data_IF_756909436688
#
_entry.id   IF_756909436688
#
_cell.length_a   1.000
_cell.length_b   1.000
_cell.length_c   1.000
_cell.angle_alpha   90.00
_cell.angle_beta   90.00
_cell.angle_gamma   90.00
#
_symmetry.space_group_name_H-M   'P 1'
#
loop_
_entity.id
_entity.type
_entity.pdbx_description
1 polymer ?
#
# COMPACT_ATOMS: atom_id res chain seq x y z
N UNK A 1 -76.82 -17.99 -30.25
CA UNK A 1 -76.60 -16.80 -29.25
C UNK A 1 -76.22 -17.24 -28.22
N UNK A 2 -74.78 -18.13 -28.57
CA UNK A 2 -73.73 -17.55 -27.45
C UNK A 2 -73.88 -18.25 -26.26
N UNK A 3 -72.36 -19.25 -26.01
CA UNK A 3 -71.90 -19.31 -25.04
C UNK A 3 -71.30 -19.06 -24.29
N UNK A 4 -71.12 -18.29 -22.58
CA UNK A 4 -70.09 -17.81 -21.76
C UNK A 4 -69.90 -19.20 -20.85
N UNK A 5 -68.10 -19.08 -21.20
CA UNK A 5 -67.70 -19.81 -20.01
C UNK A 5 -67.60 -19.33 -18.83
N UNK A 6 -67.13 -20.04 -17.56
CA UNK A 6 -66.69 -19.96 -16.36
C UNK A 6 -65.58 -19.64 -16.48
N UNK A 7 -65.33 -18.12 -15.94
CA UNK A 7 -63.82 -17.75 -15.32
C UNK A 7 -63.71 -17.94 -14.00
N UNK A 8 -63.20 -19.08 -14.02
CA UNK A 8 -62.69 -19.31 -12.07
C UNK A 8 -60.97 -18.23 -12.35
N UNK A 9 -61.36 -17.06 -11.41
CA UNK A 9 -60.11 -16.75 -11.24
C UNK A 9 -59.22 -17.21 -10.24
N UNK A 10 -58.22 -17.99 -10.20
CA UNK A 10 -56.93 -18.77 -9.34
C UNK A 10 -56.08 -17.76 -9.10
N UNK A 11 -56.09 -16.82 -8.09
CA UNK A 11 -55.55 -16.11 -7.47
C UNK A 11 -54.22 -17.05 -7.41
N UNK A 12 -52.48 -17.10 -8.02
CA UNK A 12 -51.31 -17.47 -7.92
C UNK A 12 -50.98 -16.53 -6.60
N UNK A 13 -50.68 -16.72 -5.52
CA UNK A 13 -50.13 -15.81 -4.73
C UNK A 13 -48.50 -16.26 -5.02
N UNK A 14 -48.03 -15.71 -5.36
CA UNK A 14 -46.48 -15.72 -5.85
C UNK A 14 -46.00 -15.58 -4.55
N UNK A 15 -45.06 -16.52 -4.22
CA UNK A 15 -43.70 -16.58 -2.93
C UNK A 15 -42.79 -16.23 -3.45
N UNK A 16 -42.96 -14.47 -3.65
CA UNK A 16 -40.73 -14.39 -4.44
C UNK A 16 -40.31 -14.68 -2.69
N UNK A 17 -39.85 -15.90 -2.63
CA UNK A 17 -38.32 -15.74 -1.79
C UNK A 17 -37.14 -14.80 -2.49
N UNK A 18 -36.78 -14.09 -1.96
CA UNK A 18 -36.18 -13.39 -2.14
C UNK A 18 -34.75 -13.78 -1.11
N UNK A 19 -34.08 -14.46 -1.52
CA UNK A 19 -33.00 -15.27 -0.62
C UNK A 19 -31.98 -13.89 -0.58
N UNK A 20 -32.49 -13.27 0.61
CA UNK A 20 -31.22 -12.19 1.17
C UNK A 20 -30.00 -13.38 0.88
N UNK A 21 -29.18 -13.12 0.21
CA UNK A 21 -27.38 -13.12 0.36
C UNK A 21 -27.39 -12.14 1.44
N UNK A 22 -26.98 -13.31 2.82
CA UNK A 22 -26.11 -12.39 3.70
C UNK A 22 -24.62 -12.75 3.04
N UNK A 23 -24.24 -11.55 2.38
CA UNK A 23 -23.19 -11.40 1.94
C UNK A 23 -21.83 -11.49 3.66
N UNK A 24 -21.07 -12.36 3.95
CA UNK A 24 -20.52 -12.63 4.62
C UNK A 24 -19.88 -11.44 5.19
N UNK A 25 -18.90 -11.28 6.35
CA UNK A 25 -18.44 -10.09 6.85
C UNK A 25 -17.57 -9.84 5.85
N UNK A 26 -16.92 -9.15 5.10
CA UNK A 26 -16.49 -8.37 4.34
C UNK A 26 -15.23 -8.38 4.53
N UNK A 27 -14.10 -9.03 3.81
CA UNK A 27 -12.40 -9.21 4.98
C UNK A 27 -11.71 -7.60 4.52
N UNK A 28 -12.50 -6.60 5.48
CA UNK A 28 -12.24 -5.24 5.02
C UNK A 28 -10.10 -4.62 5.18
N UNK A 29 -9.92 -5.55 5.75
CA UNK A 29 -8.43 -5.77 6.17
C UNK A 29 -7.65 -6.45 4.55
N UNK A 30 -9.01 -7.26 3.87
CA UNK A 30 -7.97 -7.90 3.11
C UNK A 30 -7.38 -9.13 3.55
N UNK A 31 -7.18 -9.98 4.46
CA UNK A 31 -6.28 -10.96 4.86
C UNK A 31 -5.98 -11.74 4.10
N UNK A 32 -6.96 -12.49 3.49
CA UNK A 32 -6.96 -13.11 1.97
C UNK A 32 -6.29 -13.27 1.32
N UNK A 33 -5.97 -11.87 0.92
CA UNK A 33 -4.76 -11.59 -0.11
C UNK A 33 -3.16 -12.16 -0.67
N UNK A 34 -2.78 -12.73 0.51
CA UNK A 34 -1.51 -12.74 0.85
C UNK A 34 -1.68 -14.37 1.69
N UNK A 35 -2.18 -14.12 2.08
CA UNK A 35 -2.58 -15.66 2.98
C UNK A 35 -2.11 -16.65 2.54
N UNK A 36 -2.37 -17.20 0.84
CA UNK A 36 -2.06 -18.18 0.41
C UNK A 36 -0.68 -18.48 0.15
N UNK A 37 0.07 -16.89 -0.26
CA UNK A 37 1.39 -16.79 -0.70
C UNK A 37 2.19 -16.90 0.84
N UNK A 38 1.87 -16.57 2.20
CA UNK A 38 2.37 -16.89 3.35
C UNK A 38 2.58 -18.09 3.56
N UNK A 39 1.35 -19.06 3.66
CA UNK A 39 1.36 -19.95 4.04
C UNK A 39 2.75 -21.15 2.99
N UNK A 40 2.74 -20.96 1.92
CA UNK A 40 3.73 -21.93 0.94
C UNK A 40 5.08 -20.75 0.84
N UNK A 41 5.56 -20.29 1.73
CA UNK A 41 7.07 -19.52 2.00
C UNK A 41 7.93 -21.04 2.40
N UNK A 42 9.00 -21.41 1.86
CA UNK A 42 9.83 -22.16 2.50
C UNK A 42 11.02 -21.79 2.37
N UNK A 43 11.16 -20.35 2.19
CA UNK A 43 12.68 -19.95 2.32
C UNK A 43 12.53 -18.98 3.75
N UNK A 44 13.71 -18.31 4.51
CA UNK A 44 13.53 -17.15 5.19
C UNK A 44 13.40 -15.85 4.52
N UNK A 45 12.46 -15.23 4.97
CA UNK A 45 12.72 -13.10 4.00
C UNK A 45 13.25 -12.81 5.42
N UNK A 46 13.76 -12.34 3.84
CA UNK A 46 14.99 -10.95 4.14
C UNK A 46 13.88 -9.18 4.38
N UNK A 47 13.64 -9.08 3.70
CA UNK A 47 12.45 -7.98 3.44
C UNK A 47 11.15 -8.00 2.79
N UNK A 48 10.40 -7.69 3.54
CA UNK A 48 8.95 -7.33 2.94
C UNK A 48 8.82 -5.92 3.28
N UNK A 49 8.10 -5.57 1.86
CA UNK A 49 7.96 -4.36 1.72
C UNK A 49 6.12 -3.86 2.33
N UNK A 50 5.69 -3.39 2.90
CA UNK A 50 4.37 -3.21 3.42
C UNK A 50 3.60 -1.63 2.94
N UNK A 51 3.12 -1.69 1.96
CA UNK A 51 1.66 -0.16 1.19
C UNK A 51 1.33 -0.61 1.02
N UNK A 52 0.90 0.54 0.08
CA UNK A 52 -0.63 0.67 -0.63
C UNK A 52 -0.64 0.24 -1.96
N UNK A 53 -1.12 0.79 -2.99
CA UNK A 53 -0.98 0.79 -4.48
C UNK A 53 -0.16 1.20 -5.25
N UNK A 54 0.92 1.80 -4.36
CA UNK A 54 2.32 2.43 -4.98
C UNK A 54 3.10 1.18 -5.10
N UNK A 55 3.06 0.17 -3.77
CA UNK A 55 3.70 -0.70 -3.39
C UNK A 55 3.32 -2.19 -4.64
N UNK A 56 2.15 -2.25 -4.44
CA UNK A 56 1.03 -3.59 -5.08
C UNK A 56 1.53 -2.94 -6.75
N UNK A 57 1.89 -2.07 -7.19
CA UNK A 57 2.01 -1.66 -8.81
C UNK A 57 3.59 -2.03 -8.79
N UNK A 58 4.44 -1.15 -7.83
CA UNK A 58 5.66 -1.93 -8.34
C UNK A 58 5.92 -3.37 -8.84
N UNK A 59 5.55 -4.60 -8.24
CA UNK A 59 5.78 -6.12 -8.66
C UNK A 59 5.38 -5.97 -9.99
N UNK A 60 3.77 -5.56 -9.86
CA UNK A 60 3.20 -5.42 -11.71
C UNK A 60 4.39 -4.78 -12.55
N UNK A 61 4.75 -3.70 -12.00
CA UNK A 61 5.87 -2.52 -13.17
C UNK A 61 7.13 -3.11 -13.51
N UNK A 62 8.03 -3.41 -12.20
CA UNK A 62 9.25 -4.18 -12.29
C UNK A 62 9.01 -5.17 -11.67
N UNK A 63 8.92 -6.87 -11.69
CA UNK A 63 8.78 -7.69 -11.09
C UNK A 63 10.04 -8.41 -10.70
N UNK A 64 11.30 -8.07 -11.15
CA UNK A 64 12.75 -8.13 -11.73
C UNK A 64 13.09 -7.44 -10.31
N UNK A 65 12.92 -6.38 -9.65
CA UNK A 65 12.95 -5.66 -8.49
C UNK A 65 13.14 -6.75 -7.13
N UNK A 66 11.58 -7.25 -7.41
CA UNK A 66 11.24 -8.33 -6.06
C UNK A 66 11.80 -9.68 -6.34
N UNK A 67 11.91 -10.29 -7.08
CA UNK A 67 11.87 -11.12 -7.75
C UNK A 67 13.73 -11.66 -7.52
N UNK A 68 14.42 -10.85 -7.98
CA UNK A 68 16.19 -11.36 -8.00
C UNK A 68 16.34 -10.95 -6.52
N UNK A 69 16.38 -9.74 -6.15
CA UNK A 69 16.51 -9.62 -4.60
C UNK A 69 15.97 -10.43 -3.56
N UNK A 70 14.77 -11.80 -4.11
CA UNK A 70 13.76 -11.83 -2.85
C UNK A 70 13.34 -11.28 -2.22
N UNK A 71 12.65 -10.02 -2.57
CA UNK A 71 11.96 -9.03 -1.54
C UNK A 71 10.29 -9.68 -1.81
N UNK A 72 9.27 -9.52 -0.69
CA UNK A 72 8.15 -9.43 -0.40
C UNK A 72 7.28 -8.57 -0.52
N UNK A 73 6.42 -8.35 -1.75
CA UNK A 73 5.69 -7.43 -1.88
C UNK A 73 4.24 -8.03 -0.82
N UNK A 74 3.82 -7.39 -0.31
CA UNK A 74 2.56 -6.83 0.81
C UNK A 74 2.06 -5.56 0.44
N UNK A 75 2.07 -4.94 -0.89
CA UNK A 75 1.36 -3.90 -1.26
C UNK A 75 -0.09 -4.40 -1.68
N UNK A 76 -1.21 -3.63 -1.16
CA UNK A 76 -2.52 -4.24 -1.54
C UNK A 76 -3.02 -2.54 -2.28
N UNK A 77 -3.28 -2.52 -2.97
CA UNK A 77 -3.92 -1.14 -3.84
C UNK A 77 -5.38 -0.72 -3.00
N UNK A 78 -5.09 0.52 -3.08
CA UNK A 78 -6.57 1.75 -2.06
C UNK A 78 -6.32 1.42 -0.35
N UNK A 79 -5.57 0.43 -0.17
CA UNK A 79 -5.46 0.10 1.12
C UNK A 79 -4.80 1.60 2.33
N UNK A 80 -5.38 2.23 3.13
CA UNK A 80 -5.29 3.19 4.28
C UNK A 80 -4.46 2.54 5.22
N UNK A 81 -3.45 3.55 6.09
CA UNK A 81 -2.66 2.60 7.27
C UNK A 81 -3.61 1.89 7.73
N UNK A 82 -5.10 2.27 8.53
CA UNK A 82 -5.33 1.33 9.73
C UNK A 82 -5.76 -0.06 8.82
N UNK A 83 -6.14 -0.22 7.87
CA UNK A 83 -5.97 -1.52 7.09
C UNK A 83 -4.73 -2.47 7.07
N UNK A 84 -3.66 -1.55 6.70
CA UNK A 84 -2.32 -2.27 6.88
C UNK A 84 -1.87 -2.06 8.33
N UNK A 85 -2.06 -1.76 8.97
CA UNK A 85 -1.78 -2.36 10.62
C UNK A 85 -2.84 -3.71 11.30
N UNK A 86 -4.21 -3.32 10.43
CA UNK A 86 -4.68 -4.47 10.94
C UNK A 86 -4.11 -5.80 10.64
N UNK A 87 -3.79 -5.88 9.05
CA UNK A 87 -3.08 -7.19 8.67
C UNK A 87 -1.61 -6.98 9.02
N UNK A 88 -0.78 -6.02 9.85
CA UNK A 88 0.81 -6.26 10.11
C UNK A 88 1.01 -7.10 10.39
N UNK A 89 0.25 -8.39 11.45
CA UNK A 89 0.62 -9.35 12.04
C UNK A 89 1.17 -10.08 11.12
N UNK A 90 -0.13 -10.39 9.75
CA UNK A 90 -0.05 -11.63 9.51
C UNK A 90 1.17 -11.46 8.13
N UNK A 91 1.08 -10.45 7.20
CA UNK A 91 1.64 -10.00 6.42
C UNK A 91 3.27 -9.55 6.96
N UNK A 92 3.97 -9.32 7.66
CA UNK A 92 5.10 -8.94 8.35
C UNK A 92 5.70 -9.68 9.23
N UNK A 93 4.59 -9.56 10.49
CA UNK A 93 5.45 -10.25 11.76
C UNK A 93 5.47 -11.77 11.37
N UNK A 94 4.38 -12.39 11.37
CA UNK A 94 4.83 -13.81 11.13
C UNK A 94 5.52 -14.31 10.28
N UNK A 95 5.75 -13.55 9.20
CA UNK A 95 6.88 -14.06 7.98
C UNK A 95 8.44 -13.91 8.78
N UNK A 96 8.63 -12.91 9.83
CA UNK A 96 9.84 -12.74 10.37
C UNK A 96 10.68 -12.09 9.72
N UNK A 97 10.56 -11.19 8.86
CA UNK A 97 11.64 -10.72 8.07
C UNK A 97 12.54 -10.21 8.99
N UNK A 98 13.98 -9.87 7.92
CA UNK A 98 14.72 -8.76 9.03
C UNK A 98 14.08 -7.67 9.09
N UNK A 99 14.09 -6.90 7.70
CA UNK A 99 13.69 -5.39 7.30
C UNK A 99 12.12 -5.48 7.29
N UNK A 100 11.52 -4.35 7.39
CA UNK A 100 10.45 -4.23 6.62
C UNK A 100 10.01 -2.75 6.41
N UNK A 101 10.11 -2.51 5.39
CA UNK A 101 9.87 -1.19 4.48
C UNK A 101 8.82 -0.64 4.49
N UNK A 102 8.06 0.20 4.81
CA UNK A 102 7.18 0.68 5.25
C UNK A 102 6.74 2.32 4.13
N UNK A 103 5.55 2.17 3.29
CA UNK A 103 5.32 3.34 2.54
C UNK A 103 3.67 3.24 2.52
N UNK A 104 3.35 4.36 3.23
CA UNK A 104 2.28 4.32 3.68
C UNK A 104 1.17 6.06 3.85
N UNK A 105 0.22 6.04 3.96
CA UNK A 105 -0.80 7.28 4.23
C UNK A 105 -1.65 8.12 2.85
N UNK A 106 -1.00 8.09 1.81
CA UNK A 106 -2.18 8.76 0.71
C UNK A 106 -2.97 8.61 0.77
N UNK A 107 -3.51 7.05 0.53
CA UNK A 107 -4.71 6.86 0.57
C UNK A 107 -5.57 7.60 2.03
N UNK A 108 -4.90 7.53 2.68
CA UNK A 108 -5.65 8.22 4.02
C UNK A 108 -5.94 9.89 3.50
N UNK A 109 -4.91 10.42 3.13
CA UNK A 109 -4.83 11.27 2.62
C UNK A 109 -6.38 11.28 1.52
N UNK A 110 -6.61 10.89 0.93
CA UNK A 110 -7.38 10.04 -0.06
C UNK A 110 -8.81 10.24 0.51
N UNK A 111 -8.81 9.88 1.95
CA UNK A 111 -10.18 9.40 2.41
C UNK A 111 -10.78 8.17 1.69
N UNK A 112 -9.89 6.82 1.43
CA UNK A 112 -10.11 5.92 0.90
C UNK A 112 -11.47 5.07 1.92
N UNK A 113 -11.11 5.38 3.26
CA UNK A 113 -11.42 4.48 4.58
C UNK A 113 -12.80 5.47 5.24
N UNK A 114 -12.54 7.14 4.71
CA UNK A 114 -13.58 8.32 5.42
C UNK A 114 -12.84 9.25 5.88
N UNK A 115 -12.81 9.93 6.50
CA UNK A 115 -12.19 11.03 6.88
C UNK A 115 -11.41 10.37 8.29
N UNK A 116 -10.21 10.89 8.30
CA UNK A 116 -9.15 10.67 9.62
C UNK A 116 -8.13 11.85 9.80
N UNK A 117 -7.87 12.45 10.54
CA UNK A 117 -6.78 13.44 11.40
C UNK A 117 -5.33 12.94 10.51
N UNK A 118 -4.57 13.70 10.10
CA UNK A 118 -3.07 13.48 10.03
C UNK A 118 -2.33 12.66 11.14
N UNK A 119 -2.87 12.91 12.41
CA UNK A 119 -1.99 12.83 13.69
C UNK A 119 -2.26 11.07 13.88
N UNK A 120 -3.40 11.00 13.27
CA UNK A 120 -4.48 9.35 14.04
C UNK A 120 -3.19 8.24 12.28
N UNK A 121 -3.48 9.34 11.35
CA UNK A 121 -2.63 8.40 10.16
C UNK A 121 -1.38 8.52 10.51
N UNK A 122 -0.19 8.90 10.87
CA UNK A 122 0.74 9.27 11.71
C UNK A 122 0.79 7.94 12.47
N UNK A 123 0.21 7.92 13.76
CA UNK A 123 0.03 7.03 14.55
C UNK A 123 -0.26 5.46 14.22
N UNK A 124 -0.86 5.47 13.30
CA UNK A 124 -1.12 3.68 12.85
C UNK A 124 0.57 3.50 12.41
N UNK A 125 1.10 4.07 11.44
CA UNK A 125 2.42 4.08 11.20
C UNK A 125 3.16 3.87 12.51
N UNK A 126 3.16 4.91 13.47
CA UNK A 126 3.92 4.76 14.62
C UNK A 126 4.27 3.30 15.10
N UNK A 127 2.86 2.63 15.43
CA UNK A 127 1.75 1.64 15.82
C UNK A 127 2.91 0.23 15.02
N UNK A 128 3.00 0.74 13.78
CA UNK A 128 3.45 -0.29 12.56
C UNK A 128 5.08 -0.49 13.10
N UNK A 129 5.37 0.71 13.16
CA UNK A 129 6.90 0.61 13.41
C UNK A 129 7.41 0.08 14.92
N UNK A 130 6.53 0.42 15.90
CA UNK A 130 6.65 0.11 17.39
C UNK A 130 6.36 -2.06 17.46
N UNK A 131 5.50 -2.50 16.37
CA UNK A 131 5.47 -3.96 16.57
C UNK A 131 6.45 -4.51 15.69
N UNK A 132 6.95 -4.00 14.81
CA UNK A 132 8.03 -4.17 13.91
C UNK A 132 9.25 -4.60 15.49
N UNK A 133 9.50 -3.33 15.95
CA UNK A 133 10.47 -3.41 16.38
C UNK A 133 10.68 -4.59 17.89
N UNK A 134 9.55 -4.94 18.35
CA UNK A 134 9.25 -5.63 19.36
C UNK A 134 9.11 -6.88 19.07
N UNK A 135 9.01 -7.02 17.69
CA UNK A 135 9.40 -8.63 17.17
C UNK A 135 10.91 -8.73 16.34
N UNK A 136 11.98 -7.42 16.71
CA UNK A 136 13.04 -7.44 16.60
C UNK A 136 13.26 -7.15 14.66
N UNK A 137 12.25 -6.81 14.17
CA UNK A 137 12.06 -6.31 12.72
C UNK A 137 12.77 -5.29 12.77
N UNK A 138 13.66 -4.84 11.19
CA UNK A 138 14.43 -3.61 11.65
C UNK A 138 13.55 -2.51 10.41
N UNK A 139 13.09 -1.49 10.97
CA UNK A 139 12.30 -0.42 10.01
C UNK A 139 12.84 0.01 8.86
N UNK A 140 12.31 0.33 7.72
CA UNK A 140 12.92 1.15 6.89
C UNK A 140 11.54 2.04 6.98
N UNK A 141 11.27 3.68 6.65
CA UNK A 141 10.45 4.26 7.21
C UNK A 141 10.53 5.00 5.71
N UNK A 142 9.53 5.11 4.55
CA UNK A 142 9.68 6.03 3.34
C UNK A 142 8.58 7.40 3.63
N UNK A 143 9.18 8.62 2.52
CA UNK A 143 7.98 9.24 2.49
C UNK A 143 7.37 9.48 1.60
N UNK A 144 5.99 9.88 2.00
CA UNK A 144 5.11 9.98 1.06
C UNK A 144 5.43 10.22 -0.41
N UNK A 145 5.10 9.80 -1.76
CA UNK A 145 5.46 10.44 -2.79
C UNK A 145 5.03 12.01 -2.79
N UNK A 146 5.32 12.52 -3.66
CA UNK A 146 4.95 14.06 -4.37
C UNK A 146 3.41 13.64 -5.30
N UNK A 147 2.54 13.82 -4.96
CA UNK A 147 0.72 14.11 -5.06
C UNK A 147 0.01 15.39 -5.25
N UNK A 148 0.05 15.67 -6.45
CA UNK A 148 -0.91 17.08 -6.46
C UNK A 148 -2.09 16.83 -6.69
N UNK A 149 -2.61 15.73 -6.95
CA UNK A 149 -3.91 15.20 -7.20
C UNK A 149 -4.19 13.77 -7.19
N UNK A 150 -5.63 13.69 -7.10
CA UNK A 150 -5.60 12.25 -7.17
C UNK A 150 -6.99 11.98 -8.11
N UNK A 151 -6.58 11.05 -9.41
CA UNK A 151 -7.45 10.99 -10.62
C UNK A 151 -8.81 10.98 -10.06
N UNK A 152 -8.66 9.82 -9.04
CA UNK A 152 -10.06 9.30 -8.70
C UNK A 152 -11.19 10.12 -7.84
N UNK A 153 -10.45 10.76 -7.36
CA UNK A 153 -10.87 12.12 -6.48
C UNK A 153 -10.13 13.63 -6.54
N UNK A 154 -10.74 14.32 -8.07
CA UNK A 154 -10.61 15.32 -8.30
C UNK A 154 -10.62 16.59 -7.50
N UNK A 155 -11.23 16.77 -6.19
CA UNK A 155 -11.80 17.61 -5.34
C UNK A 155 -10.88 17.54 -4.59
N UNK A 156 -9.76 16.61 -4.07
CA UNK A 156 -8.44 16.89 -3.29
C UNK A 156 -7.60 17.77 -3.86
N UNK A 157 -6.82 18.22 -2.96
CA UNK A 157 -5.67 19.38 -3.37
C UNK A 157 -4.38 18.28 -2.14
N UNK A 158 -3.60 17.54 -2.19
CA UNK A 158 -3.21 16.49 -1.41
C UNK A 158 -1.80 17.01 -1.04
N UNK A 159 -1.16 17.61 -1.74
CA UNK A 159 0.01 18.20 -1.83
C UNK A 159 0.44 18.43 -0.11
N UNK A 160 -0.21 19.63 0.14
CA UNK A 160 0.11 20.42 1.61
C UNK A 160 -0.32 19.32 2.69
N UNK A 161 -1.14 18.02 2.38
CA UNK A 161 -1.14 17.20 3.46
C UNK A 161 0.20 16.13 3.68
N UNK A 162 0.33 15.87 2.18
CA UNK A 162 1.60 14.90 1.98
C UNK A 162 2.77 15.55 2.66
N UNK A 163 3.35 17.17 2.67
CA UNK A 163 4.17 17.42 2.54
C UNK A 163 4.08 17.86 4.60
N UNK A 164 3.15 17.77 4.85
CA UNK A 164 3.09 17.72 6.98
C UNK A 164 3.31 16.20 7.32
N UNK A 165 2.56 15.63 6.70
CA UNK A 165 2.90 13.83 7.31
C UNK A 165 4.57 13.34 6.68
N UNK A 166 5.05 14.00 5.94
CA UNK A 166 6.10 13.38 5.40
C UNK A 166 7.16 14.55 6.59
N UNK A 167 6.80 15.58 6.98
CA UNK A 167 7.27 16.39 7.98
C UNK A 167 7.29 15.48 9.44
N UNK A 168 6.38 15.07 9.95
CA UNK A 168 6.14 14.00 10.81
C UNK A 168 7.00 12.82 10.91
N UNK A 169 7.02 12.30 9.65
CA UNK A 169 7.64 10.68 9.50
C UNK A 169 9.37 11.06 9.75
N UNK A 170 10.05 12.25 9.19
CA UNK A 170 11.23 12.33 8.75
C UNK A 170 11.26 12.75 10.58
N UNK A 171 10.61 13.43 11.40
CA UNK A 171 11.06 14.05 12.37
C UNK A 171 11.10 12.53 13.49
N UNK A 172 9.74 11.74 13.25
CA UNK A 172 9.68 10.27 14.08
C UNK A 172 11.25 9.70 13.65
N UNK A 173 11.31 9.06 12.51
CA UNK A 173 12.73 8.88 12.35
C UNK A 173 13.73 8.83 12.31
N UNK A 174 14.12 10.52 12.80
CA UNK A 174 15.30 10.49 12.99
C UNK A 174 15.57 10.55 14.72
N UNK A 175 14.53 10.81 15.44
CA UNK A 175 14.04 10.83 16.89
C UNK A 175 14.44 9.00 17.43
N UNK A 176 13.49 8.21 16.80
CA UNK A 176 14.15 7.11 16.64
C UNK A 176 15.25 6.22 15.76
N UNK A 177 16.00 7.12 14.99
CA UNK A 177 17.36 6.59 14.41
C UNK A 177 16.75 5.19 13.66
N UNK A 178 15.66 5.26 13.33
CA UNK A 178 14.58 4.28 12.27
C UNK A 178 15.50 5.30 10.67
N UNK A 179 15.87 4.52 10.07
CA UNK A 179 16.87 4.88 8.67
C UNK A 179 15.27 5.32 7.56
N UNK A 180 15.15 6.51 7.39
CA UNK A 180 14.46 7.34 6.19
C UNK A 180 14.51 7.57 4.93
N UNK A 181 14.07 6.71 4.08
CA UNK A 181 14.01 7.32 2.38
C UNK A 181 13.31 8.30 2.16
N UNK A 182 13.77 9.25 1.54
CA UNK A 182 12.81 10.53 1.14
C UNK A 182 12.90 10.05 -0.68
N UNK A 183 11.53 9.50 -0.89
CA UNK A 183 11.19 8.99 -2.38
C UNK A 183 10.80 10.86 -2.85
N UNK A 184 9.78 11.59 -1.79
CA UNK A 184 9.13 12.55 -1.77
C UNK A 184 10.64 13.60 -2.80
N UNK A 185 11.77 14.03 -2.24
CA UNK A 185 12.83 14.94 -3.07
C UNK A 185 13.25 14.43 -3.77
N UNK A 186 12.90 13.26 -4.22
CA UNK A 186 13.89 12.68 -5.25
C UNK A 186 12.99 12.21 -6.76
N UNK A 187 11.37 12.89 -6.55
CA UNK A 187 10.27 12.71 -7.03
C UNK A 187 10.14 13.75 -7.77
N UNK A 188 10.03 15.04 -6.84
CA UNK A 188 9.33 16.22 -6.63
C UNK A 188 9.34 17.14 -7.89
N UNK A 189 8.08 17.36 -8.68
CA UNK A 189 8.97 18.10 -9.75
C UNK A 189 8.58 19.95 -9.20
N UNK A 190 9.10 20.12 -8.12
CA UNK A 190 8.85 21.55 -7.70
C UNK A 190 7.83 22.10 -7.16
N UNK A 191 6.49 21.75 -7.26
CA UNK A 191 4.85 22.23 -7.55
C UNK A 191 3.95 21.39 -6.69
N UNK A 192 4.92 20.49 -6.27
CA UNK A 192 4.45 19.13 -4.76
C UNK A 192 3.86 17.84 -5.31
N UNK A 193 4.18 17.90 -6.63
CA UNK A 193 3.66 16.63 -7.49
C UNK A 193 4.90 15.96 -8.31
N UNK A 194 4.46 14.57 -8.75
CA UNK A 194 5.23 14.30 -10.03
C UNK A 194 5.27 14.83 -11.54
N UNK A 195 6.46 14.69 -12.21
CA UNK A 195 6.56 14.97 -14.09
C UNK A 195 5.72 13.52 -14.63
N UNK A 196 4.65 13.97 -15.76
CA UNK A 196 4.19 13.26 -16.68
C UNK A 196 5.40 12.00 -16.97
N UNK A 197 6.29 12.43 -17.02
CA UNK A 197 7.36 11.27 -17.27
C UNK A 197 7.51 10.29 -15.85
N UNK A 198 6.92 10.27 -14.88
CA UNK A 198 7.24 9.42 -13.70
C UNK A 198 6.05 9.24 -13.41
N UNK A 199 4.58 10.39 -13.40
CA UNK A 199 3.90 9.48 -12.99
C UNK A 199 2.36 10.48 -13.97
N UNK A 200 1.48 9.45 -14.82
CA UNK A 200 0.35 9.91 -15.53
C UNK A 200 -0.72 10.62 -14.74
N UNK A 201 -0.94 9.88 -13.81
CA UNK A 201 -2.13 10.54 -12.45
C UNK A 201 -1.62 11.17 -11.74
N UNK A 202 -0.67 11.34 -11.67
CA UNK A 202 -0.46 12.22 -10.53
C UNK A 202 0.22 11.64 -9.21
N UNK A 203 0.17 10.45 -8.76
CA UNK A 203 -0.08 9.59 -8.06
C UNK A 203 0.72 8.50 -7.85
N UNK A 204 0.66 7.58 -8.99
CA UNK A 204 1.30 6.63 -9.19
C UNK A 204 2.17 6.37 -9.98
N UNK A 205 3.89 5.94 -9.97
CA UNK A 205 5.04 6.10 -10.57
C UNK A 205 4.17 4.67 -12.02
N UNK A 206 5.58 5.30 -12.93
CA UNK A 206 5.75 4.18 -13.98
C UNK A 206 6.79 3.96 -13.66
N UNK A 207 7.62 2.63 -14.43
CA UNK A 207 8.84 2.53 -14.64
C UNK A 207 9.54 3.80 -14.15
N UNK A 208 10.15 4.35 -14.82
CA UNK A 208 10.91 5.44 -14.55
C UNK A 208 11.20 6.45 -13.15
N UNK A 209 9.88 6.33 -12.30
CA UNK A 209 9.55 6.68 -10.76
C UNK A 209 9.97 5.52 -10.00
N UNK A 210 9.49 4.36 -10.34
CA UNK A 210 10.06 2.86 -9.57
C UNK A 210 11.56 3.04 -9.82
N UNK A 211 12.48 2.95 -10.67
CA UNK A 211 13.74 3.21 -10.72
C UNK A 211 14.52 4.09 -10.08
N UNK A 212 13.76 5.65 -9.80
CA UNK A 212 14.41 6.37 -9.02
C UNK A 212 14.46 5.43 -7.79
N UNK A 213 13.40 5.43 -7.25
CA UNK A 213 12.92 4.65 -5.84
C UNK A 213 13.75 3.48 -5.52
N UNK A 214 13.97 2.89 -6.39
CA UNK A 214 14.65 1.80 -5.80
C UNK A 214 16.43 1.69 -5.32
N UNK A 215 17.04 2.98 -6.50
CA UNK A 215 18.17 3.03 -5.64
C UNK A 215 18.22 3.29 -4.24
N UNK A 216 17.35 4.36 -4.06
CA UNK A 216 17.23 4.86 -2.22
C UNK A 216 16.49 3.85 -1.41
N UNK A 217 15.65 3.05 -1.67
CA UNK A 217 15.04 1.57 -0.34
C UNK A 217 16.48 0.64 -0.67
N UNK A 218 16.83 0.24 -1.55
CA UNK A 218 18.35 -0.38 -1.16
C UNK A 218 19.45 0.08 -0.19
N UNK A 219 19.70 1.17 -0.33
CA UNK A 219 20.46 1.92 0.33
C UNK A 219 19.84 2.40 2.16
N UNK A 220 18.57 2.36 1.84
CA UNK A 220 17.96 2.39 3.53
C UNK A 220 17.89 1.11 4.10
N UNK A 221 17.72 0.15 3.56
CA UNK A 221 17.50 -1.41 3.71
C UNK A 221 19.25 -1.97 4.33
N UNK A 222 19.61 -1.27 3.32
CA UNK A 222 21.51 -1.54 3.83
C UNK A 222 21.49 -0.40 5.02
N UNK A 223 21.76 0.71 5.45
CA UNK A 223 21.12 1.49 6.37
C UNK A 223 20.98 0.57 7.62
N UNK A 224 19.25 0.09 7.68
CA UNK A 224 19.17 -1.09 8.32
C UNK A 224 19.52 -2.13 8.50
N UNK A 225 20.11 -2.78 8.17
CA UNK A 225 20.87 -4.14 8.08
C UNK A 225 21.95 -4.00 8.72
N UNK A 226 22.47 -2.39 8.89
CA UNK A 226 24.00 -2.35 8.89
C UNK A 226 25.08 -2.97 8.31
N UNK A 227 24.85 -3.54 6.78
CA UNK A 227 25.68 -4.01 5.65
C UNK A 227 25.57 -2.92 4.55
N UNK A 228 26.75 -3.15 3.84
CA UNK A 228 26.78 -3.25 2.43
C UNK A 228 26.42 -4.63 1.31
N UNK A 229 25.06 -5.00 1.04
CA UNK A 229 25.11 -6.07 0.45
C UNK A 229 24.51 -5.32 -0.93
N UNK A 230 25.09 -5.85 -1.92
CA UNK A 230 24.85 -5.66 -3.24
C UNK A 230 23.41 -6.09 -3.69
N UNK A 231 22.36 -5.32 -3.80
CA UNK A 231 20.99 -5.40 -4.15
C UNK A 231 20.45 -5.54 -5.60
N UNK A 232 20.14 -5.87 -6.84
CA UNK A 232 19.76 -5.68 -7.70
C UNK A 232 19.22 -4.56 -7.61
N UNK A 233 19.38 -3.45 -8.88
CA UNK A 233 18.44 -2.72 -9.32
C UNK A 233 18.67 -2.43 -10.54
N UNK A 234 17.30 -2.22 -11.73
CA UNK A 234 17.03 -2.25 -12.61
C UNK A 234 17.52 -0.99 -13.38
N UNK A 235 18.80 -1.54 -14.25
CA UNK A 235 19.44 -0.90 -15.30
C UNK A 235 18.76 -0.64 -16.43
N UNK A 236 18.19 0.08 -17.03
CA UNK A 236 17.34 0.21 -18.58
C UNK A 236 19.11 0.08 -19.26
N UNK A 237 18.79 -0.41 -20.97
CA UNK A 237 19.93 -0.50 -21.69
C UNK A 237 19.91 0.59 -21.87
N UNK A 238 21.46 1.21 -22.29
CA UNK A 238 21.68 2.25 -22.82
C UNK A 238 21.15 2.56 -24.16
N UNK A 239 20.40 3.65 -24.29
CA UNK A 239 19.97 3.97 -25.79
C UNK A 239 21.29 4.22 -27.03
#
# INVERSE_FOLDING_TARGET
MTCMKKIVLLSLALFSVAALRADGPVDWAQYGRYELQNAVLDRPVEVVFMGNSITDSWIRVDPDFFERNGFLDRGISGQTTVQMLARFRSDVIDLKPQVVVILAGINDIARNNGPIELENVFGNIVSMCDLARYNGIKVVLCSLLPCDRFSWRPEMEPADEVRRLNTMLERYAAEQKIPYVDYHRALDNGSGGMSEELSQDGCHPVLSGYLRMESLVVEGINRALGVQKTWYITVLPAK
#
